data_IF_841180338091
#
_entry.id   IF_841180338091
#
_cell.length_a   1.000
_cell.length_b   1.000
_cell.length_c   1.000
_cell.angle_alpha   90.00
_cell.angle_beta   90.00
_cell.angle_gamma   90.00
#
_symmetry.space_group_name_H-M   'P 1'
#
loop_
_entity.id
_entity.type
_entity.pdbx_description
1 polymer ?
#
# COMPACT_ATOMS: atom_id res chain seq x y z
N UNK A 1 -0.68 -8.77 -18.86
CA UNK A 1 0.77 -9.65 -18.72
C UNK A 1 1.48 -9.28 -18.40
N UNK A 2 2.54 -10.22 -17.83
CA UNK A 2 3.84 -9.80 -17.73
C UNK A 2 4.88 -8.98 -17.81
N UNK A 3 4.89 -8.75 -19.09
CA UNK A 3 5.58 -8.07 -20.17
C UNK A 3 5.21 -6.69 -19.92
N UNK A 4 3.76 -6.15 -19.54
CA UNK A 4 3.20 -4.81 -19.40
C UNK A 4 3.97 -4.43 -18.45
N UNK A 5 3.52 -5.35 -17.14
CA UNK A 5 4.45 -5.06 -15.84
C UNK A 5 6.38 -4.42 -15.70
N UNK A 6 6.71 -5.31 -16.54
CA UNK A 6 8.09 -5.03 -16.57
C UNK A 6 8.55 -3.65 -17.46
N UNK A 7 8.06 -3.53 -18.38
CA UNK A 7 7.89 -2.64 -19.43
C UNK A 7 7.41 -1.06 -18.60
N UNK A 8 6.12 -1.41 -17.58
CA UNK A 8 6.08 -0.35 -16.96
C UNK A 8 6.72 0.54 -15.52
N UNK A 9 7.56 -0.89 -15.05
CA UNK A 9 7.83 -0.42 -13.80
C UNK A 9 9.47 -0.14 -14.24
N UNK A 10 10.29 -0.60 -15.66
CA UNK A 10 11.13 -0.15 -16.30
C UNK A 10 11.16 1.35 -16.47
N UNK A 11 10.27 1.99 -17.19
CA UNK A 11 10.09 3.07 -17.58
C UNK A 11 9.57 3.77 -16.43
N UNK A 12 9.05 3.40 -15.43
CA UNK A 12 9.05 4.04 -13.98
C UNK A 12 10.44 4.34 -12.97
N UNK A 13 11.09 2.99 -13.48
CA UNK A 13 12.27 3.45 -12.11
C UNK A 13 13.44 4.00 -13.02
N UNK A 14 13.45 4.39 -14.46
CA UNK A 14 13.91 5.39 -15.42
C UNK A 14 14.14 6.91 -14.49
N UNK A 15 12.58 7.04 -14.77
CA UNK A 15 12.14 8.63 -14.75
C UNK A 15 12.21 8.91 -12.96
N UNK A 16 11.65 8.32 -12.42
CA UNK A 16 11.89 8.16 -10.79
C UNK A 16 13.03 8.08 -9.32
N UNK A 17 13.91 7.55 -10.73
CA UNK A 17 15.01 7.26 -9.47
C UNK A 17 15.97 8.06 -9.63
N UNK A 18 16.06 9.25 -9.77
CA UNK A 18 16.66 10.70 -9.36
C UNK A 18 16.47 11.02 -8.52
N UNK A 19 14.57 10.55 -8.09
CA UNK A 19 14.10 11.43 -6.97
C UNK A 19 13.66 10.57 -5.75
N UNK A 20 13.16 9.09 -6.03
CA UNK A 20 13.25 8.15 -5.19
C UNK A 20 13.70 6.89 -4.77
N UNK A 21 14.18 6.61 -4.01
CA UNK A 21 15.25 5.35 -4.07
C UNK A 21 14.83 4.35 -3.06
N UNK A 22 13.70 4.10 -3.25
CA UNK A 22 12.54 2.55 -3.09
C UNK A 22 11.38 2.89 -3.43
N UNK A 23 11.11 1.24 -4.24
CA UNK A 23 10.20 1.06 -4.72
C UNK A 23 9.54 0.24 -3.66
N UNK A 24 7.89 -0.28 -3.24
CA UNK A 24 7.58 -0.97 -2.51
C UNK A 24 6.60 -1.46 -3.32
N UNK A 25 5.88 -3.05 -3.32
CA UNK A 25 4.93 -3.51 -4.28
C UNK A 25 4.53 -4.89 -3.60
N UNK A 26 3.37 -5.34 -3.64
CA UNK A 26 2.63 -6.18 -3.31
C UNK A 26 1.95 -7.01 -4.69
N UNK A 27 2.00 -8.49 -4.37
CA UNK A 27 0.97 -9.20 -5.34
C UNK A 27 -0.76 -8.97 -4.87
N UNK A 28 -1.41 -9.01 -5.87
CA UNK A 28 -2.83 -8.97 -5.71
C UNK A 28 -3.47 -10.21 -4.47
N UNK A 29 -3.77 -9.78 -3.74
CA UNK A 29 -4.18 -10.80 -2.77
C UNK A 29 -6.09 -11.03 -2.90
N UNK A 30 -6.41 -12.37 -2.95
CA UNK A 30 -8.26 -12.44 -2.99
C UNK A 30 -9.00 -12.35 -1.61
N UNK A 31 -9.49 -11.17 -1.45
CA UNK A 31 -10.40 -11.02 -0.45
C UNK A 31 -12.08 -11.17 -0.97
N UNK A 32 -13.43 -10.64 0.22
CA UNK A 32 -14.30 -11.09 -0.21
C UNK A 32 -15.04 -10.46 -1.16
N UNK A 33 -14.76 -8.71 -1.29
CA UNK A 33 -15.23 -8.24 -2.43
C UNK A 33 -14.86 -8.29 -3.91
N UNK A 34 -13.55 -8.88 -3.76
CA UNK A 34 -12.82 -8.56 -4.72
C UNK A 34 -13.26 -9.78 -5.96
N UNK A 35 -13.93 -10.91 -5.08
CA UNK A 35 -14.08 -12.24 -5.77
C UNK A 35 -15.88 -11.59 -6.52
N UNK A 36 -16.44 -10.18 -6.24
CA UNK A 36 -17.47 -9.71 -7.50
C UNK A 36 -16.92 -8.99 -7.69
N UNK A 37 -16.03 -7.70 -7.86
CA UNK A 37 -15.67 -6.71 -8.73
C UNK A 37 -15.15 -7.16 -9.39
N UNK A 38 -14.60 -8.22 -9.50
CA UNK A 38 -13.13 -8.33 -10.20
C UNK A 38 -13.27 -10.03 -10.44
N UNK A 39 -14.39 -10.61 -10.83
CA UNK A 39 -14.28 -12.16 -10.77
C UNK A 39 -13.06 -12.53 -12.10
N UNK A 40 -12.73 -12.04 -12.76
CA UNK A 40 -12.06 -12.32 -13.95
C UNK A 40 -10.60 -12.10 -13.32
N UNK A 41 -10.24 -11.47 -12.24
CA UNK A 41 -8.75 -11.57 -11.70
C UNK A 41 -8.37 -13.09 -11.71
N UNK A 42 -7.11 -13.29 -12.12
CA UNK A 42 -6.65 -14.51 -12.09
C UNK A 42 -5.06 -14.40 -10.84
N UNK A 43 -4.97 -14.94 -9.70
CA UNK A 43 -4.27 -15.03 -8.65
C UNK A 43 -2.91 -15.63 -9.46
N UNK A 44 -1.78 -14.47 -9.51
CA UNK A 44 -0.60 -15.63 -9.64
C UNK A 44 -0.07 -16.96 -8.71
N UNK A 45 0.40 -17.87 -9.85
CA UNK A 45 0.83 -18.61 -9.06
C UNK A 45 2.09 -18.27 -8.22
N UNK A 46 3.20 -19.63 -7.80
CA UNK A 46 4.12 -18.88 -6.87
C UNK A 46 5.17 -19.43 -8.22
N UNK A 47 5.25 -19.48 -9.60
CA UNK A 47 5.98 -19.53 -10.41
C UNK A 47 6.34 -18.64 -11.11
N UNK A 48 5.07 -17.88 -11.48
CA UNK A 48 4.91 -16.28 -12.13
C UNK A 48 5.23 -15.67 -11.09
N UNK A 49 5.19 -15.39 -9.74
CA UNK A 49 5.30 -14.76 -8.61
C UNK A 49 6.91 -14.58 -8.61
N UNK A 50 7.39 -15.84 -8.72
CA UNK A 50 9.30 -15.35 -8.99
C UNK A 50 9.35 -15.00 -9.83
N UNK A 51 9.16 -15.29 -11.31
CA UNK A 51 9.30 -14.83 -12.21
C UNK A 51 9.34 -13.38 -12.72
N UNK A 52 8.26 -12.85 -11.99
CA UNK A 52 8.10 -11.10 -12.20
C UNK A 52 9.40 -10.77 -10.73
N UNK A 53 9.34 -11.42 -10.08
CA UNK A 53 10.21 -10.91 -8.51
C UNK A 53 11.64 -11.07 -9.49
N UNK A 54 11.90 -11.88 -10.16
CA UNK A 54 13.15 -11.84 -10.70
C UNK A 54 13.39 -10.65 -11.80
N UNK A 55 12.70 -10.61 -12.25
CA UNK A 55 12.51 -9.30 -13.74
C UNK A 55 12.70 -7.74 -12.96
N UNK A 56 11.21 -7.53 -11.59
CA UNK A 56 11.42 -6.31 -11.58
C UNK A 56 12.49 -5.86 -10.64
N UNK A 57 13.17 -6.86 -9.76
CA UNK A 57 14.55 -7.28 -9.06
C UNK A 57 15.61 -6.39 -9.89
N UNK A 58 15.65 -7.16 -11.02
CA UNK A 58 16.84 -6.55 -12.20
C UNK A 58 16.88 -5.48 -12.60
N UNK A 59 15.24 -5.23 -13.08
CA UNK A 59 15.57 -3.83 -13.42
C UNK A 59 15.89 -2.61 -12.16
N UNK A 60 15.21 -2.83 -10.93
CA UNK A 60 15.38 -2.21 -9.40
C UNK A 60 16.79 -1.94 -9.64
N UNK A 61 17.28 -2.73 -9.40
CA UNK A 61 19.06 -3.24 -9.36
C UNK A 61 19.73 -2.31 -10.24
N UNK A 62 19.24 -2.36 -11.53
CA UNK A 62 20.03 -1.54 -12.86
C UNK A 62 19.58 0.41 -12.46
N UNK A 63 18.81 0.09 -11.80
CA UNK A 63 18.89 2.04 -11.39
C UNK A 63 18.75 2.75 -10.02
N UNK A 64 19.72 1.24 -9.33
CA UNK A 64 20.54 1.49 -7.66
C UNK A 64 19.01 1.49 -6.80
N UNK A 65 17.72 1.31 -6.78
CA UNK A 65 16.33 1.31 -6.33
C UNK A 65 16.28 0.32 -5.89
N UNK A 66 16.32 0.79 -4.01
CA UNK A 66 15.67 -0.52 -3.20
C UNK A 66 14.33 -0.40 -3.19
N UNK A 67 14.20 -2.05 -3.82
CA UNK A 67 12.80 -2.75 -3.94
C UNK A 67 12.63 -3.94 -2.95
N UNK A 68 11.54 -3.50 -2.26
CA UNK A 68 10.72 -4.62 -1.25
C UNK A 68 9.44 -4.86 -1.22
N UNK A 69 9.25 -5.82 -0.98
CA UNK A 69 7.69 -6.29 -0.58
C UNK A 69 6.68 -5.63 0.04
N UNK A 70 5.35 -5.77 0.26
CA UNK A 70 4.80 -5.16 1.58
C UNK A 70 3.74 -6.61 1.62
N UNK A 71 3.44 -6.88 3.12
CA UNK A 71 2.92 -8.33 3.20
C UNK A 71 2.94 -9.42 2.12
N UNK A 72 3.97 -9.67 1.98
CA UNK A 72 3.98 -10.96 1.47
C UNK A 72 5.26 -11.90 2.34
N UNK A 73 4.27 -12.74 2.31
CA UNK A 73 4.99 -14.21 2.79
C UNK A 73 6.29 -15.20 2.14
N UNK A 74 6.46 -14.96 1.17
CA UNK A 74 7.23 -15.30 0.14
C UNK A 74 8.72 -14.93 0.13
N UNK A 75 9.92 -15.61 0.69
CA UNK A 75 10.93 -15.08 0.45
C UNK A 75 11.64 -14.61 -0.71
N UNK A 76 11.79 -13.49 -1.35
CA UNK A 76 12.34 -13.10 -2.50
C UNK A 76 13.97 -12.35 -2.42
N UNK A 77 14.21 -12.33 -1.61
CA UNK A 77 15.79 -11.88 -1.51
C UNK A 77 16.76 -12.54 -2.25
N UNK A 78 17.14 -13.41 -2.98
CA UNK A 78 17.43 -14.14 -3.65
C UNK A 78 17.72 -13.61 -4.97
N UNK A 79 16.45 -12.60 -5.48
CA UNK A 79 16.19 -11.95 -6.23
C UNK A 79 16.77 -10.00 -5.86
N UNK A 80 17.18 -10.05 -5.01
CA UNK A 80 17.55 -9.09 -4.51
C UNK A 80 16.33 -7.77 -3.72
N UNK A 81 15.28 -8.75 -3.61
CA UNK A 81 14.13 -7.76 -2.82
C UNK A 81 13.87 -8.33 -1.59
N UNK A 82 13.99 -7.04 -0.69
CA UNK A 82 13.45 -7.07 0.65
C UNK A 82 12.48 -7.50 1.44
N UNK A 83 12.17 -8.23 1.99
CA UNK A 83 11.02 -8.83 2.88
C UNK A 83 10.75 -7.76 3.82
N UNK A 84 9.83 -6.35 3.63
CA UNK A 84 10.13 -5.52 5.00
C UNK A 84 8.37 -5.21 5.19
N UNK A 85 8.44 -3.99 5.92
CA UNK A 85 6.80 -2.97 6.24
C UNK A 85 7.48 -1.76 5.80
N UNK A 86 6.05 -1.32 4.70
CA UNK A 86 6.03 0.16 4.47
C UNK A 86 6.27 1.10 5.05
N UNK A 87 5.55 0.93 6.66
CA UNK A 87 5.44 1.83 7.34
C UNK A 87 6.73 1.09 8.84
N UNK A 88 7.70 1.65 8.69
CA UNK A 88 8.69 0.78 9.72
C UNK A 88 9.02 2.31 10.66
N UNK A 89 9.48 1.85 11.57
CA UNK A 89 10.31 2.66 12.62
C UNK A 89 11.28 3.39 12.00
N UNK A 90 12.51 2.72 11.10
CA UNK A 90 14.13 3.12 10.22
C UNK A 90 13.21 3.91 9.51
N UNK A 91 12.11 3.68 8.58
CA UNK A 91 11.61 4.57 7.39
C UNK A 91 11.22 5.85 7.49
N UNK A 92 10.14 5.68 9.01
CA UNK A 92 9.83 6.67 9.11
C UNK A 92 10.71 7.51 10.47
N UNK A 93 11.39 7.31 10.80
CA UNK A 93 12.61 7.51 11.75
C UNK A 93 13.39 8.42 10.57
N UNK A 94 14.07 7.91 9.58
CA UNK A 94 14.50 8.43 8.80
C UNK A 94 13.92 9.52 8.24
N UNK A 95 12.45 9.85 7.63
CA UNK A 95 12.14 10.37 6.92
C UNK A 95 11.61 11.63 7.49
N UNK A 96 11.43 11.48 9.23
CA UNK A 96 11.13 12.65 10.51
C UNK A 96 12.42 13.06 10.77
N UNK A 97 13.54 12.57 10.71
CA UNK A 97 14.65 12.74 11.81
C UNK A 97 14.56 12.78 13.34
N UNK A 98 13.46 11.25 13.07
CA UNK A 98 13.36 10.89 14.96
C UNK A 98 13.92 9.02 15.18
N UNK A 99 13.86 8.87 16.26
CA UNK A 99 14.74 7.90 16.82
C UNK A 99 13.03 7.46 17.70
N UNK A 100 12.41 5.97 17.37
CA UNK A 100 11.39 5.56 18.15
C UNK A 100 12.01 4.68 19.54
N UNK A 101 11.79 4.65 20.54
CA UNK A 101 12.34 4.64 21.39
C UNK A 101 11.30 2.74 21.85
N UNK A 102 10.68 2.86 21.30
CA UNK A 102 10.02 1.72 21.52
C UNK A 102 9.23 1.53 20.29
N UNK A 103 8.80 0.08 19.10
CA UNK A 103 8.07 -0.49 18.49
C UNK A 103 7.00 -1.57 18.74
N UNK A 104 6.02 -1.43 18.22
CA UNK A 104 5.07 -2.70 18.44
C UNK A 104 5.08 -3.04 17.00
N UNK A 105 5.34 -4.14 16.79
CA UNK A 105 4.87 -4.63 15.02
C UNK A 105 3.21 -5.26 15.14
N UNK A 106 2.75 -4.55 14.88
CA UNK A 106 1.26 -4.82 14.60
C UNK A 106 0.63 -5.28 12.73
N UNK A 107 0.33 -5.89 12.24
CA UNK A 107 0.61 -5.96 10.97
C UNK A 107 -0.80 -5.97 10.79
N UNK A 108 -1.26 -5.93 9.92
CA UNK A 108 -2.69 -5.24 9.17
C UNK A 108 -3.33 -6.87 8.39
N UNK A 109 -2.45 -7.84 8.11
CA UNK A 109 -2.60 -8.49 6.89
C UNK A 109 -1.72 -9.33 7.34
N UNK A 110 -1.69 -11.10 7.11
CA UNK A 110 -0.95 -11.76 7.42
C UNK A 110 0.56 -11.46 5.83
N UNK A 111 1.59 -11.85 6.77
CA UNK A 111 2.55 -11.03 6.39
C UNK A 111 3.51 -9.88 6.28
N UNK A 112 2.00 -9.17 6.53
CA UNK A 112 2.73 -7.47 7.26
C UNK A 112 3.63 -7.32 8.02
N UNK A 113 4.76 -6.49 7.74
CA UNK A 113 5.70 -6.49 8.99
C UNK A 113 5.76 -4.94 9.54
N UNK A 114 4.77 -3.77 9.27
CA UNK A 114 4.47 -2.63 9.24
C UNK A 114 4.53 -2.59 11.13
N UNK A 115 5.17 -1.39 11.60
CA UNK A 115 4.79 -1.16 12.76
C UNK A 115 3.38 -0.83 13.27
N UNK A 116 3.08 -1.28 14.58
CA UNK A 116 1.50 -0.32 14.71
C UNK A 116 1.22 0.93 14.40
N UNK A 117 0.08 1.07 13.88
CA UNK A 117 -0.25 2.20 13.10
C UNK A 117 -1.96 2.53 13.33
N UNK A 118 -2.57 3.59 13.33
CA UNK A 118 -3.62 3.99 13.70
C UNK A 118 -4.36 4.70 11.83
N UNK A 119 -5.61 4.16 11.43
CA UNK A 119 -6.02 4.20 10.44
C UNK A 119 -7.20 5.90 11.17
N UNK A 120 -6.52 6.86 10.38
CA UNK A 120 -6.93 8.51 10.39
C UNK A 120 -8.10 8.59 9.68
N UNK A 121 -8.08 7.86 8.60
CA UNK A 121 -9.27 7.77 7.25
C UNK A 121 -10.94 7.40 7.84
N UNK A 122 -11.94 7.31 6.80
CA UNK A 122 -12.79 6.67 6.85
C UNK A 122 -13.36 6.23 5.84
N UNK A 123 -14.36 4.63 6.07
CA UNK A 123 -15.05 4.35 4.78
C UNK A 123 -15.96 5.01 4.35
N UNK A 124 -16.11 4.18 2.71
CA UNK A 124 -16.83 5.15 1.77
C UNK A 124 -16.54 6.40 1.71
N UNK A 125 -15.11 7.05 1.23
CA UNK A 125 -15.27 8.24 1.37
C UNK A 125 -14.36 8.90 -0.07
N UNK A 126 -13.81 7.95 -0.48
CA UNK A 126 -12.90 8.27 -2.09
C UNK A 126 -14.08 7.92 -3.06
N UNK A 127 -14.27 8.96 -3.85
CA UNK A 127 -15.01 8.74 -5.19
C UNK A 127 -14.32 8.58 -6.38
N UNK A 128 -12.98 7.41 -6.21
CA UNK A 128 -12.48 7.11 -7.73
C UNK A 128 -13.25 6.00 -7.92
N UNK A 129 -13.79 5.31 -7.41
CA UNK A 129 -14.41 3.91 -7.93
C UNK A 129 -13.61 2.68 -8.28
N UNK A 130 -12.49 2.80 -7.32
CA UNK A 130 -11.79 1.69 -7.99
C UNK A 130 -11.61 0.39 -7.68
N UNK A 131 -11.75 -0.32 -8.80
CA UNK A 131 -12.30 -1.84 -8.78
C UNK A 131 -11.81 -2.82 -7.23
N UNK A 132 -10.77 -2.51 -7.22
CA UNK A 132 -9.61 -3.38 -6.47
C UNK A 132 -9.63 -2.50 -4.73
N UNK A 133 -10.56 -1.99 -4.52
CA UNK A 133 -10.50 -0.91 -3.48
C UNK A 133 -11.26 -1.78 -2.44
N UNK A 134 -10.68 -1.56 -1.24
CA UNK A 134 -11.08 -2.13 0.37
C UNK A 134 -12.02 -1.56 1.02
N UNK A 135 -11.87 0.10 0.66
CA UNK A 135 -12.43 0.77 1.74
C UNK A 135 -13.78 1.53 1.34
N UNK A 136 -13.78 1.40 0.34
CA UNK A 136 -15.29 1.63 -0.21
C UNK A 136 -16.23 0.36 -0.28
N UNK A 137 -16.99 0.43 0.43
CA UNK A 137 -17.67 -0.71 0.19
C UNK A 137 -18.86 -0.39 -0.86
N UNK A 138 -19.58 0.77 -0.62
CA UNK A 138 -20.68 1.24 -1.78
C UNK A 138 -20.20 2.63 -2.93
N UNK A 139 -19.76 2.68 -3.95
CA UNK A 139 -19.71 3.48 -4.37
C UNK A 139 -20.62 4.76 -4.47
N UNK A 140 -21.60 4.61 -4.41
CA UNK A 140 -22.18 5.48 -4.31
C UNK A 140 -22.65 6.36 -2.99
N UNK A 141 -22.51 5.87 -1.67
CA UNK A 141 -22.03 6.04 -0.41
C UNK A 141 -20.76 7.05 -0.79
N UNK A 142 -19.81 6.02 -1.15
CA UNK A 142 -18.37 7.13 -0.91
C UNK A 142 -19.03 8.45 -2.02
N UNK A 143 -19.29 8.50 -2.94
CA UNK A 143 -19.55 10.12 -3.73
C UNK A 143 -20.35 10.97 -3.26
N UNK A 144 -21.63 10.37 -2.09
CA UNK A 144 -22.01 11.45 -1.35
C UNK A 144 -21.24 12.13 -0.34
N UNK A 145 -20.33 10.97 0.38
CA UNK A 145 -19.84 11.36 1.53
C UNK A 145 -18.52 11.92 1.18
N UNK A 146 -18.34 11.62 -0.04
CA UNK A 146 -17.07 13.19 -0.77
C UNK A 146 -17.84 14.36 -0.83
N UNK A 147 -18.97 14.75 -1.40
CA UNK A 147 -20.07 15.53 -1.33
C UNK A 147 -19.81 16.11 0.24
N UNK A 148 -19.88 15.88 0.71
CA UNK A 148 -20.54 16.57 1.96
C UNK A 148 -18.92 16.48 3.09
N UNK A 149 -17.99 15.87 2.51
CA UNK A 149 -16.96 16.58 3.15
C UNK A 149 -16.37 17.99 3.14
N UNK A 150 -15.83 18.81 4.07
CA UNK A 150 -15.15 19.77 4.47
C UNK A 150 -14.16 19.84 4.90
N UNK A 151 -12.91 20.39 4.06
CA UNK A 151 -11.71 20.12 4.16
C UNK A 151 -11.21 21.26 5.57
N UNK A 152 -12.29 22.15 5.84
CA UNK A 152 -11.94 22.69 6.48
C UNK A 152 -12.21 22.55 8.52
N UNK A 153 -13.41 21.04 8.19
CA UNK A 153 -13.64 20.60 9.20
C UNK A 153 -12.45 19.87 9.97
N UNK A 154 -12.63 19.71 11.67
CA UNK A 154 -11.78 19.03 12.02
C UNK A 154 -11.76 16.75 11.93
N UNK A 155 -13.31 16.83 11.37
CA UNK A 155 -13.41 15.24 10.74
C UNK A 155 -13.53 15.07 9.47
N UNK A 156 -13.16 13.99 8.93
CA UNK A 156 -13.69 13.49 7.52
C UNK A 156 -14.67 13.24 6.87
N UNK A 157 -15.84 13.16 7.82
CA UNK A 157 -17.01 13.01 8.23
C UNK A 157 -18.20 13.38 9.07
N UNK A 158 -19.04 13.88 9.06
CA UNK A 158 -19.88 14.45 10.70
C UNK A 158 -19.13 15.59 10.84
N UNK A 159 -19.84 16.00 12.33
CA UNK A 159 -19.50 17.05 12.92
C UNK A 159 -18.85 16.83 14.28
N UNK A 160 -18.12 17.15 15.17
CA UNK A 160 -17.80 16.77 16.68
C UNK A 160 -18.98 17.25 17.60
N UNK A 161 -19.53 16.27 17.92
CA UNK A 161 -20.51 16.61 19.18
C UNK A 161 -20.14 16.92 20.80
N UNK A 162 -21.20 17.81 20.95
CA UNK A 162 -20.26 18.69 22.43
C UNK A 162 -20.35 17.77 23.43
N UNK A 163 -20.32 16.46 23.35
CA UNK A 163 -19.95 15.05 23.97
C UNK A 163 -18.42 14.43 23.31
N UNK A 164 -17.79 14.71 22.61
CA UNK A 164 -16.85 14.20 22.19
C UNK A 164 -15.54 15.29 22.87
N UNK A 165 -14.26 14.01 23.59
CA UNK A 165 -13.46 14.08 23.80
C UNK A 165 -12.28 14.06 22.81
N UNK A 166 -11.54 15.44 22.73
CA UNK A 166 -10.62 15.70 22.01
C UNK A 166 -9.25 15.31 22.89
N UNK A 167 -8.60 14.43 22.44
CA UNK A 167 -7.49 14.04 23.41
C UNK A 167 -6.23 14.53 22.32
N UNK A 168 -5.57 15.78 23.03
CA UNK A 168 -3.95 16.53 22.49
C UNK A 168 -2.81 15.51 22.45
#
# INVERSE_FOLDING_TARGET
TKQVHYETFAYMAERLSPYINRCIFSFVEMYKKLKTNMPEIILLSDIDKNEISKNIGAIAQKYNMIIQTCATVENLEQYGILQSGCMTSVILGKANNITFKKVRHLGNRQGCRCMENRNIGDYDTCPNGCKYCYANQNPQIAQENYKKHNPNDLMILGNLKPTDEIQQ
#
